data_IF_334116928077
#
_entry.id   IF_334116928077
#
_cell.length_a   1.000
_cell.length_b   1.000
_cell.length_c   1.000
_cell.angle_alpha   90.00
_cell.angle_beta   90.00
_cell.angle_gamma   90.00
#
_symmetry.space_group_name_H-M   'P 1'
#
loop_
_entity.id
_entity.type
_entity.pdbx_description
1 polymer ?
#
# COMPACT_ATOMS: atom_id res chain seq x y z
N UNK A 1 -26.53 -2.51 1.39
CA UNK A 1 -25.29 -3.50 0.73
C UNK A 1 -25.56 -4.94 0.13
N UNK A 2 -24.97 -4.45 -1.14
CA UNK A 2 -25.27 -5.59 -2.29
C UNK A 2 -24.66 -7.02 -1.35
N UNK A 3 -24.80 -8.27 -1.97
CA UNK A 3 -24.52 -9.28 -1.55
C UNK A 3 -23.04 -9.32 -1.68
N UNK A 4 -22.51 -9.44 -3.15
CA UNK A 4 -20.59 -8.95 -3.71
C UNK A 4 -20.39 -8.04 -2.33
N UNK A 5 -20.68 -7.02 -1.92
CA UNK A 5 -20.13 -5.95 -0.67
C UNK A 5 -20.03 -6.35 0.09
N UNK A 6 -21.32 -7.53 0.90
CA UNK A 6 -20.97 -8.07 2.18
C UNK A 6 -20.20 -9.35 2.19
N UNK A 7 -20.01 -9.57 0.95
CA UNK A 7 -18.63 -10.63 0.25
C UNK A 7 -17.07 -10.68 0.74
N UNK A 8 -17.62 -9.28 0.15
CA UNK A 8 -15.74 -8.65 0.44
C UNK A 8 -15.51 -8.26 1.81
N UNK A 9 -16.07 -7.69 2.04
CA UNK A 9 -16.40 -7.03 3.32
C UNK A 9 -15.55 -8.25 4.40
N UNK A 10 -16.81 -9.44 4.20
CA UNK A 10 -16.55 -10.74 4.97
C UNK A 10 -15.14 -11.31 4.73
N UNK A 11 -14.79 -11.04 3.85
CA UNK A 11 -13.48 -11.85 3.19
C UNK A 11 -12.11 -11.00 3.87
N UNK A 12 -12.71 -9.62 3.42
CA UNK A 12 -11.49 -8.63 3.87
C UNK A 12 -11.24 -8.99 5.48
N UNK A 13 -12.39 -8.77 6.01
CA UNK A 13 -12.77 -9.58 7.78
C UNK A 13 -11.70 -10.58 8.42
N UNK A 14 -12.34 -11.75 7.60
CA UNK A 14 -11.45 -12.72 8.05
C UNK A 14 -10.05 -13.06 7.65
N UNK A 15 -9.82 -12.35 6.60
CA UNK A 15 -8.33 -12.25 6.04
C UNK A 15 -6.96 -11.60 6.35
N UNK A 16 -7.96 -10.29 7.26
CA UNK A 16 -7.28 -9.66 8.54
C UNK A 16 -7.21 -10.25 9.67
N UNK A 17 -7.89 -10.94 10.41
CA UNK A 17 -8.67 -11.55 11.63
C UNK A 17 -7.26 -12.98 11.36
N UNK A 18 -7.30 -13.75 10.41
CA UNK A 18 -6.09 -14.72 10.17
C UNK A 18 -4.54 -13.82 10.12
N UNK A 19 -4.18 -12.93 9.54
CA UNK A 19 -3.44 -12.27 9.51
C UNK A 19 -2.99 -11.63 11.12
N UNK A 20 -3.44 -11.58 12.07
CA UNK A 20 -3.46 -10.58 13.33
C UNK A 20 -2.96 -12.10 13.78
N UNK A 21 -3.57 -13.07 13.75
CA UNK A 21 -3.37 -14.61 14.47
C UNK A 21 -1.36 -14.24 14.49
N UNK A 22 -0.60 -13.93 13.22
CA UNK A 22 0.87 -13.98 13.27
C UNK A 22 1.11 -12.90 14.33
N UNK A 23 0.45 -12.17 15.28
CA UNK A 23 1.14 -11.58 16.61
C UNK A 23 1.68 -12.64 17.60
N UNK A 24 1.06 -14.04 17.83
CA UNK A 24 1.39 -15.09 18.28
C UNK A 24 2.76 -15.73 18.09
N UNK A 25 3.26 -15.72 17.07
CA UNK A 25 4.77 -16.10 16.72
C UNK A 25 5.42 -14.84 16.65
N UNK A 26 5.18 -13.84 16.46
CA UNK A 26 5.67 -12.39 16.55
C UNK A 26 6.76 -12.47 18.47
N UNK A 27 5.50 -12.91 19.09
CA UNK A 27 6.06 -12.79 20.74
C UNK A 27 6.15 -14.37 20.88
N UNK A 28 6.46 -15.29 20.36
CA UNK A 28 6.49 -16.86 20.94
C UNK A 28 8.23 -16.80 21.06
N UNK A 29 8.85 -17.78 21.91
CA UNK A 29 9.65 -18.23 22.46
C UNK A 29 10.08 -19.13 20.90
N UNK A 30 11.15 -18.95 21.14
CA UNK A 30 12.35 -19.40 19.87
C UNK A 30 11.97 -20.84 19.92
N UNK A 31 12.28 -22.09 21.03
CA UNK A 31 11.88 -22.92 21.58
C UNK A 31 11.06 -23.70 21.21
N UNK A 32 9.30 -23.14 21.21
CA UNK A 32 8.23 -23.17 20.92
C UNK A 32 8.25 -23.21 19.34
N UNK A 33 8.59 -22.08 18.38
CA UNK A 33 8.76 -22.22 16.84
C UNK A 33 9.63 -23.98 16.38
N UNK A 34 11.12 -24.51 17.38
CA UNK A 34 11.68 -25.26 16.75
C UNK A 34 10.51 -26.31 17.06
N UNK A 35 9.88 -26.60 18.07
CA UNK A 35 9.01 -27.50 18.31
C UNK A 35 7.92 -27.82 17.36
N UNK A 36 7.38 -26.55 17.14
CA UNK A 36 6.47 -26.89 16.17
C UNK A 36 7.08 -27.17 14.42
N UNK A 37 8.47 -26.45 14.16
CA UNK A 37 9.01 -26.96 13.40
C UNK A 37 9.19 -28.22 12.70
N UNK A 38 9.67 -28.74 14.27
CA UNK A 38 9.87 -30.87 14.27
C UNK A 38 8.78 -31.79 14.22
N UNK A 39 7.85 -30.73 14.64
CA UNK A 39 6.25 -31.42 14.92
C UNK A 39 5.79 -31.58 12.95
N UNK A 40 6.14 -30.57 12.90
CA UNK A 40 5.34 -30.62 10.97
C UNK A 40 6.54 -31.06 9.76
N UNK A 41 7.37 -32.15 10.45
CA UNK A 41 8.50 -32.16 9.30
C UNK A 41 9.44 -31.74 8.60
N UNK A 42 9.85 -30.24 9.64
CA UNK A 42 10.79 -29.80 8.60
C UNK A 42 12.36 -30.09 9.37
N UNK A 43 12.29 -30.37 9.82
CA UNK A 43 13.58 -30.53 10.67
C UNK A 43 14.18 -30.11 11.75
N UNK A 44 15.30 -29.95 12.12
CA UNK A 44 15.94 -29.01 12.87
C UNK A 44 15.89 -27.52 12.78
N UNK A 45 15.40 -26.51 13.07
CA UNK A 45 15.22 -25.05 12.70
C UNK A 45 16.95 -24.45 13.36
N UNK A 46 17.19 -24.06 12.41
CA UNK A 46 18.74 -23.59 12.32
C UNK A 46 18.71 -22.39 13.56
N UNK A 47 19.77 -22.81 14.50
CA UNK A 47 20.45 -21.45 15.51
C UNK A 47 20.48 -20.29 14.89
N UNK A 48 20.15 -19.34 15.53
CA UNK A 48 21.06 -18.02 14.99
C UNK A 48 20.18 -16.51 15.46
N UNK A 49 20.91 -15.40 15.78
CA UNK A 49 19.65 -14.20 16.03
C UNK A 49 19.06 -13.75 15.29
N UNK A 50 19.33 -14.06 13.53
CA UNK A 50 19.00 -13.58 12.19
C UNK A 50 17.85 -14.67 11.89
N UNK A 51 17.95 -16.13 11.95
CA UNK A 51 16.27 -16.67 11.99
C UNK A 51 15.20 -16.14 13.12
N UNK A 52 15.68 -15.90 14.42
CA UNK A 52 14.95 -15.09 15.45
C UNK A 52 14.02 -13.71 15.02
N UNK A 53 15.14 -12.85 14.33
CA UNK A 53 14.56 -11.61 14.00
C UNK A 53 13.35 -11.84 12.61
N UNK A 54 14.32 -12.52 12.00
CA UNK A 54 13.42 -12.57 10.75
C UNK A 54 12.14 -13.15 10.76
N UNK A 55 11.67 -14.25 11.68
CA UNK A 55 10.57 -14.30 11.98
C UNK A 55 9.67 -14.06 12.58
N UNK A 56 10.13 -13.50 13.36
CA UNK A 56 9.38 -12.42 14.43
C UNK A 56 9.12 -10.89 13.71
N UNK A 57 10.11 -10.68 13.42
CA UNK A 57 9.78 -9.43 12.15
C UNK A 57 8.66 -9.76 10.85
N UNK A 58 8.48 -10.81 10.64
CA UNK A 58 7.93 -11.13 9.93
C UNK A 58 6.68 -11.51 9.99
N UNK A 59 6.34 -11.97 11.16
CA UNK A 59 5.28 -12.27 12.01
C UNK A 59 4.53 -10.80 12.27
N UNK A 60 5.22 -9.63 12.90
CA UNK A 60 4.79 -8.62 13.11
C UNK A 60 4.62 -7.81 12.01
N UNK A 61 5.06 -8.14 10.44
CA UNK A 61 4.63 -7.46 9.39
C UNK A 61 3.16 -8.26 8.95
N UNK A 62 3.49 -8.93 9.06
CA UNK A 62 1.85 -10.39 8.91
C UNK A 62 0.89 -9.58 9.91
N UNK A 63 1.16 -9.29 10.98
CA UNK A 63 -0.08 -8.61 11.64
C UNK A 63 -0.17 -7.34 12.10
N UNK A 64 0.63 -6.29 11.49
CA UNK A 64 0.58 -5.23 11.10
C UNK A 64 -0.14 -5.17 9.59
N UNK A 65 0.11 -5.71 8.70
CA UNK A 65 -0.80 -6.05 7.37
C UNK A 65 -2.40 -6.53 7.37
N UNK A 66 -2.69 -7.78 8.68
CA UNK A 66 -3.61 -7.96 8.78
C UNK A 66 -4.24 -6.84 9.18
N UNK A 67 -3.80 -5.73 10.56
CA UNK A 67 -4.82 -4.22 10.71
C UNK A 67 -4.80 -3.64 9.65
N UNK A 68 -4.01 -3.46 8.65
CA UNK A 68 -4.83 -2.35 7.88
C UNK A 68 -5.85 -3.23 6.51
N UNK A 69 -5.69 -4.25 7.04
CA UNK A 69 -6.50 -5.05 5.77
C UNK A 69 -8.16 -4.83 6.27
N UNK A 70 -8.16 -4.63 7.53
CA UNK A 70 -9.24 -4.97 8.44
C UNK A 70 -10.04 -3.44 9.04
N UNK A 71 -8.42 -2.32 8.76
CA UNK A 71 -9.36 -1.17 8.75
C UNK A 71 -9.90 -0.65 6.96
N UNK A 72 -9.42 -0.97 6.15
CA UNK A 72 -9.70 -1.04 4.86
C UNK A 72 -11.20 -1.47 4.99
N UNK A 73 -11.97 -2.83 5.55
CA UNK A 73 -12.74 -3.49 5.75
C UNK A 73 -13.74 -2.64 6.16
N UNK A 74 -12.99 -1.54 6.97
CA UNK A 74 -14.09 -0.73 7.98
C UNK A 74 -15.12 0.34 6.48
N UNK A 75 -14.76 0.24 5.43
CA UNK A 75 -15.13 1.48 4.71
C UNK A 75 -14.85 1.02 3.14
N UNK A 76 -14.93 -0.12 2.94
CA UNK A 76 -14.77 -0.66 1.55
C UNK A 76 -15.41 -0.11 0.28
N UNK A 77 -15.98 0.66 -0.09
CA UNK A 77 -16.59 1.85 -1.10
C UNK A 77 -15.77 2.68 -1.23
N UNK A 78 -14.61 3.24 -0.18
CA UNK A 78 -13.81 4.95 -0.30
C UNK A 78 -12.85 4.02 -0.45
N UNK A 79 -12.29 2.46 -0.16
CA UNK A 79 -11.10 2.08 -0.41
C UNK A 79 -10.88 1.01 -1.45
N UNK A 80 -12.22 0.99 -2.29
CA UNK A 80 -12.21 -0.10 -3.49
C UNK A 80 -10.91 0.32 -4.38
N UNK A 81 -10.59 1.62 -4.82
CA UNK A 81 -8.87 1.24 -5.45
C UNK A 81 -8.04 0.43 -4.69
N UNK A 82 -7.96 0.69 -3.73
CA UNK A 82 -6.64 -0.06 -2.67
C UNK A 82 -6.93 -1.22 -2.34
N UNK A 83 -7.92 -1.87 -2.38
CA UNK A 83 -8.71 -3.12 -2.33
C UNK A 83 -8.33 -3.74 -3.75
N UNK A 84 -8.10 -3.70 -4.84
CA UNK A 84 -7.89 -3.70 -6.22
C UNK A 84 -6.64 -3.92 -6.02
N UNK A 85 -5.68 -3.09 -5.43
CA UNK A 85 -4.36 -2.82 -6.02
C UNK A 85 -3.59 -4.03 -4.80
N UNK A 86 -4.49 -4.35 -3.37
CA UNK A 86 -3.87 -5.14 -2.50
C UNK A 86 -4.60 -6.66 -3.19
N UNK A 87 -5.46 -6.79 -3.94
CA UNK A 87 -5.78 -8.02 -4.53
C UNK A 87 -4.83 -8.67 -5.71
N UNK A 88 -4.53 -7.57 -6.45
CA UNK A 88 -3.18 -7.62 -7.73
C UNK A 88 -1.74 -8.11 -7.01
N UNK A 89 -0.97 -6.79 -5.81
CA UNK A 89 0.09 -7.58 -5.05
C UNK A 89 -0.65 -8.98 -4.14
N UNK A 90 -1.64 -9.50 -4.06
CA UNK A 90 -1.82 -11.19 -3.34
C UNK A 90 -1.76 -11.85 -4.25
N UNK A 91 -1.86 -11.87 -6.32
CA UNK A 91 -1.24 -12.54 -6.72
C UNK A 91 -0.33 -12.34 -7.03
N UNK A 92 0.69 -11.60 -7.19
CA UNK A 92 1.94 -11.39 -7.34
C UNK A 92 2.66 -11.86 -6.65
N UNK A 93 1.76 -11.56 -5.07
CA UNK A 93 3.14 -12.25 -4.13
C UNK A 93 2.60 -13.84 -3.93
N UNK A 94 1.29 -14.40 -3.91
CA UNK A 94 1.58 -16.04 -3.77
C UNK A 94 2.16 -16.56 -5.31
N UNK A 95 2.23 -15.97 -6.46
CA UNK A 95 3.50 -16.75 -7.31
C UNK A 95 3.87 -16.46 -7.03
N UNK A 96 4.70 -15.20 -6.39
CA UNK A 96 6.02 -15.55 -5.83
C UNK A 96 6.53 -16.27 -4.70
N UNK A 97 5.57 -16.56 -3.61
CA UNK A 97 5.57 -17.56 -3.01
C UNK A 97 5.79 -18.80 -3.67
N UNK A 98 4.79 -19.03 -4.29
CA UNK A 98 4.66 -20.47 -5.11
C UNK A 98 6.12 -20.92 -6.01
N UNK A 99 7.09 -19.85 -6.47
CA UNK A 99 8.12 -20.30 -6.90
C UNK A 99 9.52 -20.57 -6.27
N UNK A 100 8.95 -19.24 -4.86
CA UNK A 100 10.12 -19.81 -3.83
C UNK A 100 10.32 -21.02 -3.34
N UNK A 101 9.08 -21.64 -2.76
CA UNK A 101 8.55 -22.90 -2.01
C UNK A 101 8.97 -23.67 -2.82
N UNK A 102 9.03 -23.91 -4.09
CA UNK A 102 9.53 -25.07 -5.25
C UNK A 102 11.02 -24.72 -4.98
N UNK A 103 11.59 -23.52 -5.00
CA UNK A 103 13.11 -23.36 -5.09
C UNK A 103 13.76 -23.64 -3.90
N UNK A 104 13.12 -23.60 -2.72
CA UNK A 104 13.44 -23.83 -1.04
C UNK A 104 13.29 -25.16 -0.70
N UNK A 105 12.67 -25.65 -1.68
CA UNK A 105 12.61 -27.58 -1.91
C UNK A 105 11.22 -27.76 -0.35
N UNK A 106 10.43 -26.82 0.19
CA UNK A 106 9.55 -27.43 1.13
C UNK A 106 8.58 -28.46 0.73
N UNK A 107 7.61 -29.37 1.05
CA UNK A 107 7.28 -30.31 0.97
C UNK A 107 6.08 -30.04 0.16
N UNK A 108 5.71 -30.45 -0.82
CA UNK A 108 4.83 -30.39 -1.59
C UNK A 108 2.90 -29.67 -0.82
N UNK A 109 2.44 -30.75 -0.02
CA UNK A 109 1.44 -30.16 0.74
C UNK A 109 1.66 -28.77 1.64
N UNK A 110 2.75 -28.04 1.82
CA UNK A 110 3.06 -26.44 1.63
C UNK A 110 2.52 -26.03 0.67
N UNK A 111 3.71 -26.06 -0.52
CA UNK A 111 3.50 -25.45 -1.74
C UNK A 111 2.29 -24.76 -2.34
N UNK A 112 1.40 -25.99 -2.34
CA UNK A 112 -0.05 -26.06 -2.59
C UNK A 112 -0.88 -25.66 -1.82
N UNK A 113 -0.21 -25.16 -0.29
CA UNK A 113 -1.49 -24.55 0.25
C UNK A 113 -1.14 -23.20 0.26
N UNK A 114 -0.15 -22.59 0.17
CA UNK A 114 0.70 -21.54 0.70
C UNK A 114 0.14 -20.58 -0.83
N UNK A 115 1.21 -20.56 -1.46
CA UNK A 115 1.11 -20.09 -2.73
C UNK A 115 -0.10 -19.91 -3.92
N UNK A 116 -0.75 -20.85 -3.60
CA UNK A 116 -2.13 -20.66 -4.62
C UNK A 116 -3.21 -20.49 -4.12
N UNK A 117 -2.99 -20.77 -2.77
CA UNK A 117 -4.31 -20.12 -2.11
C UNK A 117 -4.30 -18.85 -1.99
N UNK A 118 -2.76 -17.94 -1.90
CA UNK A 118 -3.05 -16.59 -1.86
C UNK A 118 -3.31 -16.31 -3.11
N UNK A 119 -3.22 -16.53 -4.04
CA UNK A 119 -3.36 -16.74 -5.75
C UNK A 119 -4.90 -16.20 -5.77
N UNK A 120 -5.88 -17.58 -5.16
CA UNK A 120 -7.30 -17.58 -5.47
C UNK A 120 -7.82 -16.24 -4.52
N UNK A 121 -7.34 -16.25 -3.18
CA UNK A 121 -8.23 -15.26 -2.56
C UNK A 121 -7.60 -14.00 -3.45
N UNK A 122 -6.23 -13.61 -3.83
CA UNK A 122 -6.47 -12.26 -4.67
C UNK A 122 -7.16 -12.60 -5.76
N UNK A 123 -7.62 -13.34 -6.42
CA UNK A 123 -8.35 -13.24 -7.32
C UNK A 123 -9.91 -12.96 -7.27
N UNK A 124 -10.13 -13.56 -6.09
CA UNK A 124 -11.58 -13.65 -5.65
C UNK A 124 -11.78 -12.15 -5.08
N UNK A 125 -10.79 -11.56 -4.34
CA UNK A 125 -11.11 -10.35 -3.99
C UNK A 125 -10.99 -9.08 -5.10
N UNK A 126 -10.30 -9.36 -6.28
CA UNK A 126 -10.35 -8.66 -7.48
C UNK A 126 -11.80 -8.50 -8.25
N UNK A 127 -12.06 -10.36 -7.80
CA UNK A 127 -13.71 -10.39 -8.67
C UNK A 127 -14.59 -9.54 -7.78
N UNK A 128 -14.73 -9.76 -6.46
CA UNK A 128 -15.58 -9.24 -5.82
C UNK A 128 -15.65 -7.60 -5.81
N UNK A 129 -14.71 -6.89 -5.83
CA UNK A 129 -14.13 -5.70 -5.96
C UNK A 129 -14.79 -5.25 -7.20
N UNK A 130 -14.66 -5.94 -8.39
CA UNK A 130 -15.25 -5.41 -9.58
C UNK A 130 -16.78 -5.33 -9.38
N UNK A 131 -17.60 -6.43 -9.29
CA UNK A 131 -18.82 -6.35 -8.70
C UNK A 131 -19.42 -5.23 -8.07
N UNK A 132 -18.53 -4.80 -7.05
CA UNK A 132 -19.03 -3.51 -6.36
C UNK A 132 -19.01 -2.32 -6.89
N UNK A 133 -18.23 -2.12 -7.59
CA UNK A 133 -17.98 -0.51 -9.05
C UNK A 133 -18.77 -1.01 -10.06
N UNK A 134 -19.95 -0.91 -9.98
CA UNK A 134 -19.93 -0.39 -11.34
C UNK A 134 -19.53 0.51 -12.49
N UNK A 135 -19.29 -0.70 -13.70
CA UNK A 135 -18.00 -0.06 -14.18
C UNK A 135 -18.30 1.37 -14.86
N UNK A 136 -16.58 1.75 -14.92
CA UNK A 136 -15.84 2.11 -15.99
C UNK A 136 -14.33 2.11 -15.88
N UNK A 137 -14.27 0.53 -16.58
CA UNK A 137 -12.82 0.11 -17.42
C UNK A 137 -11.59 -0.18 -16.87
N UNK A 138 -10.75 -0.32 -17.91
CA UNK A 138 -9.54 -0.80 -17.21
C UNK A 138 -8.41 0.74 -16.62
N UNK A 139 -8.94 1.63 -16.28
CA UNK A 139 -8.74 2.87 -15.70
C UNK A 139 -7.70 3.25 -14.49
N UNK A 140 -8.32 2.01 -13.55
CA UNK A 140 -7.20 1.96 -12.21
C UNK A 140 -6.15 0.89 -12.43
N UNK A 141 -6.14 0.04 -13.19
CA UNK A 141 -4.65 -1.17 -14.07
C UNK A 141 -4.11 -0.66 -14.62
N UNK A 142 -4.53 0.68 -15.34
CA UNK A 142 -3.75 1.90 -16.18
C UNK A 142 -3.27 2.25 -15.35
N UNK A 143 -3.63 3.16 -14.26
CA UNK A 143 -3.17 4.17 -13.74
C UNK A 143 -2.36 3.83 -12.36
N UNK A 144 -2.49 2.88 -11.81
CA UNK A 144 -1.56 2.00 -11.33
C UNK A 144 -0.10 1.85 -12.18
N UNK A 145 -0.23 1.06 -13.66
CA UNK A 145 0.71 0.54 -14.40
C UNK A 145 1.40 1.91 -14.76
N UNK A 146 0.60 3.01 -14.97
CA UNK A 146 1.30 4.80 -15.35
C UNK A 146 2.19 5.23 -14.44
N UNK A 147 1.64 4.88 -12.75
CA UNK A 147 2.48 5.79 -11.53
C UNK A 147 3.43 4.95 -11.59
N UNK A 148 4.27 3.89 -11.72
CA UNK A 148 4.89 2.93 -11.96
C UNK A 148 6.06 3.00 -12.81
N UNK A 149 5.26 3.54 -14.12
CA UNK A 149 6.19 3.97 -15.38
C UNK A 149 6.56 5.45 -15.54
N UNK A 150 6.65 5.90 -14.64
CA UNK A 150 6.95 7.82 -14.83
C UNK A 150 6.27 8.25 -15.60
N UNK A 151 5.13 8.32 -16.26
CA UNK A 151 4.84 8.75 -17.29
C UNK A 151 3.60 9.74 -17.05
N UNK A 152 3.56 11.15 -16.09
CA UNK A 152 2.54 12.47 -15.86
C UNK A 152 1.57 12.13 -17.00
N UNK A 153 0.52 12.39 -17.11
CA UNK A 153 -0.54 12.66 -17.84
C UNK A 153 -0.25 14.15 -18.44
N UNK A 154 0.06 14.18 -19.54
CA UNK A 154 0.49 15.52 -20.32
C UNK A 154 -0.70 16.16 -19.99
N UNK A 155 -1.01 18.16 -19.55
CA UNK A 155 -2.18 18.02 -19.43
C UNK A 155 -2.38 18.69 -20.44
N UNK A 156 -3.29 18.61 -21.06
CA UNK A 156 -4.14 19.08 -22.50
C UNK A 156 -4.25 20.50 -22.26
N UNK A 157 -3.89 21.65 -22.65
CA UNK A 157 -3.79 22.66 -22.31
C UNK A 157 -4.43 23.51 -23.54
N UNK A 158 -6.12 23.26 -23.48
CA UNK A 158 -6.68 24.14 -24.25
C UNK A 158 -6.43 25.71 -24.20
N UNK A 159 -5.75 26.12 -25.01
CA UNK A 159 -5.36 27.63 -25.49
C UNK A 159 -6.97 28.04 -25.53
N UNK A 160 -7.43 29.15 -24.69
CA UNK A 160 -8.68 30.28 -25.24
C UNK A 160 -8.16 30.80 -26.63
N UNK A 161 -8.96 30.30 -27.75
CA UNK A 161 -8.55 31.24 -28.99
C UNK A 161 -9.30 32.58 -28.62
N UNK A 162 -8.76 33.67 -28.19
CA UNK A 162 -8.69 35.08 -28.65
C UNK A 162 -9.81 34.90 -29.68
N UNK A 163 -11.24 36.25 -29.67
CA UNK A 163 -11.78 36.56 -30.14
C UNK A 163 -12.26 37.80 -30.04
N UNK A 164 -11.27 38.70 -30.63
CA UNK A 164 -11.43 40.23 -30.34
C UNK A 164 -13.04 40.70 -31.08
N UNK A 165 -13.67 41.41 -31.09
CA UNK A 165 -14.42 41.89 -31.96
C UNK A 165 -13.95 43.91 -31.60
N UNK A 166 -14.48 44.35 -32.83
CA UNK A 166 -13.91 45.55 -33.06
C UNK A 166 -14.88 46.58 -32.63
N UNK A 167 -14.20 47.43 -32.01
CA UNK A 167 -14.41 49.11 -31.81
C UNK A 167 -15.97 49.43 -31.19
N UNK A 168 -16.13 49.78 -30.25
CA UNK A 168 -16.48 51.19 -29.90
C UNK A 168 -16.66 51.85 -28.48
N UNK A 169 -16.18 53.33 -28.61
CA UNK A 169 -16.53 54.05 -27.56
C UNK A 169 -16.16 54.46 -26.48
N UNK A 170 -15.55 55.13 -25.65
CA UNK A 170 -15.23 56.01 -24.58
C UNK A 170 -16.80 55.55 -23.41
N UNK A 171 -16.45 55.33 -22.41
CA UNK A 171 -17.03 56.49 -21.42
C UNK A 171 -15.98 56.23 -20.50
N UNK A 172 -15.12 57.35 -19.57
CA UNK A 172 -14.74 56.79 -18.06
C UNK A 172 -15.81 57.25 -17.08
N UNK A 173 -15.46 56.23 -16.20
CA UNK A 173 -15.90 55.90 -14.65
C UNK A 173 -15.12 55.60 -13.70
N UNK A 174 -14.38 56.66 -13.06
CA UNK A 174 -13.42 56.13 -11.92
C UNK A 174 -14.73 56.37 -10.86
N UNK A 175 -14.34 55.17 -9.93
CA UNK A 175 -14.67 55.11 -8.49
C UNK A 175 -14.37 53.81 -8.25
N UNK A 176 -14.16 53.09 -7.23
CA UNK A 176 -14.20 52.91 -5.92
C UNK A 176 -13.68 50.98 -5.48
N UNK A 177 -12.81 51.06 -4.31
CA UNK A 177 -12.58 49.36 -4.11
C UNK A 177 -11.78 48.81 -3.95
N UNK A 178 -11.00 48.98 -3.62
CA UNK A 178 -9.42 47.95 -3.54
C UNK A 178 -9.96 47.18 -2.74
N UNK A 179 -9.90 45.77 -2.91
CA UNK A 179 -10.03 44.48 -1.97
C UNK A 179 -9.01 43.89 -2.52
N UNK A 180 -8.04 43.95 -2.06
CA UNK A 180 -6.42 43.21 -2.43
C UNK A 180 -7.17 41.95 -2.31
N UNK A 181 -6.70 41.02 -3.24
CA UNK A 181 -6.37 39.75 -3.26
C UNK A 181 -4.98 39.53 -3.26
N UNK A 182 -4.77 38.92 -2.06
CA UNK A 182 -3.50 38.57 -1.95
C UNK A 182 -3.25 37.07 -2.69
N UNK A 183 -2.13 37.42 -4.09
CA UNK A 183 -1.61 36.66 -4.17
C UNK A 183 -0.79 35.68 -3.74
N UNK A 184 -0.78 34.56 -3.62
CA UNK A 184 0.06 33.42 -3.01
C UNK A 184 1.20 32.93 -3.97
N UNK A 185 2.25 33.86 -4.36
CA UNK A 185 3.35 33.19 -4.98
C UNK A 185 4.29 34.39 -5.09
N UNK A 186 5.36 34.68 -3.72
CA UNK A 186 6.26 34.82 -3.50
C UNK A 186 7.35 33.80 -3.50
N UNK A 187 8.64 33.49 -4.25
CA UNK A 187 9.63 32.78 -3.75
C UNK A 187 9.95 32.98 -2.31
N UNK A 188 9.98 32.03 -1.34
CA UNK A 188 10.93 32.70 -0.16
C UNK A 188 12.64 32.62 -0.72
N UNK A 189 13.00 33.56 -0.28
CA UNK A 189 14.48 33.91 -0.32
C UNK A 189 15.27 33.07 0.28
N UNK A 190 16.04 32.28 -0.55
CA UNK A 190 17.44 31.06 0.25
C UNK A 190 18.48 32.31 1.12
N UNK A 191 17.88 32.65 2.32
CA UNK A 191 18.94 33.30 3.19
C UNK A 191 18.73 32.91 4.52
N UNK A 192 18.24 31.96 5.34
CA UNK A 192 17.76 32.26 6.67
C UNK A 192 17.55 30.71 7.02
N UNK A 193 18.06 29.65 6.57
CA UNK A 193 18.74 28.24 7.14
C UNK A 193 19.95 28.19 8.36
N UNK A 194 20.22 28.69 9.05
CA UNK A 194 21.30 28.97 9.93
C UNK A 194 21.01 27.74 10.75
N UNK A 195 21.79 26.42 10.62
CA UNK A 195 21.21 25.38 11.15
C UNK A 195 22.26 25.53 12.34
N UNK A 196 21.53 24.91 13.76
CA UNK A 196 21.85 24.70 14.76
C UNK A 196 23.37 23.70 14.60
N UNK A 197 24.66 23.52 14.81
CA UNK A 197 25.79 23.10 14.65
C UNK A 197 25.42 21.67 15.87
N UNK A 198 24.92 20.52 15.66
CA UNK A 198 25.50 19.60 16.13
C UNK A 198 26.82 19.24 16.82
N UNK A 199 26.97 19.59 17.68
CA UNK A 199 28.37 19.10 18.38
C UNK A 199 28.59 17.35 18.58
N UNK A 200 29.61 16.84 17.74
CA UNK A 200 30.08 15.57 17.90
C UNK A 200 30.81 15.47 19.32
N UNK A 201 29.94 14.58 20.30
CA UNK A 201 30.52 14.24 21.93
C UNK A 201 30.34 12.76 21.74
N UNK A 202 30.70 12.08 20.84
CA UNK A 202 31.21 10.61 21.08
C UNK A 202 32.57 10.65 21.64
N UNK A 203 32.61 10.28 22.92
CA UNK A 203 34.01 9.45 23.62
C UNK A 203 33.91 8.06 23.58
N UNK A 204 34.62 7.33 23.42
CA UNK A 204 34.72 6.33 23.45
C UNK A 204 35.75 5.92 24.67
N UNK A 205 35.27 5.45 26.04
CA UNK A 205 36.93 5.77 26.89
C UNK A 205 36.65 3.95 26.73
N UNK A 206 37.91 3.72 26.42
CA UNK A 206 38.20 2.42 27.12
C UNK A 206 37.87 1.82 28.61
N UNK A 207 37.57 0.62 28.97
CA UNK A 207 37.97 -0.69 30.05
C UNK A 207 36.65 -1.65 29.10
#
# INVERSE_FOLDING_TARGET
MGSAEKGLVLLLRLSGLLLLTALIPAVMPLAAMAAIHRWLGLGEMPEGPLIGYLTRSLSALYAAHGVLVLFVSLDVRRYLPLVKCLAALSVVFGIGMFVLDGAVGMPCWWIVGEGPAIVVLGIVLWWLAGSCGGSPGPVVARRVLWWFAGRTPRAAVTSPRETEPPGRGFVKSEDSVGLGRKSYCDPVPLGMLRAPAYSSGLRFGAV
#
